data_IF_872766942973
#
_entry.id   IF_872766942973
#
_cell.length_a   1.000
_cell.length_b   1.000
_cell.length_c   1.000
_cell.angle_alpha   90.00
_cell.angle_beta   90.00
_cell.angle_gamma   90.00
#
_symmetry.space_group_name_H-M   'P 1'
#
loop_
_entity.id
_entity.type
_entity.pdbx_description
1 polymer ?
#
# COMPACT_ATOMS: atom_id res chain seq x y z
N UNK A 1 -3.10 21.44 -0.75
CA UNK A 1 -2.65 20.40 -1.26
C UNK A 1 -0.64 20.63 -1.09
N UNK A 2 0.06 20.85 -1.30
CA UNK A 2 1.30 21.43 -1.43
C UNK A 2 1.56 21.74 0.40
N UNK A 3 0.97 22.05 0.53
CA UNK A 3 1.37 22.51 2.45
C UNK A 3 0.75 21.48 3.15
N UNK A 4 -0.78 20.98 3.02
CA UNK A 4 -0.33 19.74 3.57
C UNK A 4 0.13 18.23 3.27
N UNK A 5 0.73 18.13 2.32
CA UNK A 5 1.85 17.72 1.95
C UNK A 5 2.98 17.94 2.69
N UNK A 6 3.44 19.17 2.82
CA UNK A 6 4.27 19.00 3.46
C UNK A 6 4.01 18.38 5.24
N UNK A 7 2.93 19.09 5.73
CA UNK A 7 2.43 19.10 6.92
C UNK A 7 2.39 17.25 6.99
N UNK A 8 2.43 16.47 6.22
CA UNK A 8 2.62 15.00 6.21
C UNK A 8 3.81 14.47 5.66
N UNK A 9 5.13 15.13 5.66
CA UNK A 9 6.10 15.09 5.48
C UNK A 9 6.32 14.55 4.50
N UNK A 10 5.66 14.99 3.01
CA UNK A 10 5.40 14.62 1.47
C UNK A 10 5.54 15.93 0.86
N UNK A 11 7.18 15.56 -0.17
CA UNK A 11 7.00 17.04 -0.79
C UNK A 11 5.91 16.62 -2.36
N UNK A 12 4.71 17.24 -2.61
CA UNK A 12 4.39 17.53 -4.15
C UNK A 12 4.85 18.56 -4.92
N UNK A 13 4.88 17.66 -6.01
CA UNK A 13 5.82 18.65 -7.48
C UNK A 13 4.56 19.12 -8.11
N UNK A 14 4.40 20.35 -8.17
CA UNK A 14 3.42 21.00 -9.10
C UNK A 14 2.90 21.12 -10.67
N UNK A 15 4.60 20.70 -11.12
CA UNK A 15 4.57 20.16 -12.16
C UNK A 15 4.12 18.82 -13.30
N UNK A 16 4.06 18.17 -11.97
CA UNK A 16 4.02 16.70 -12.24
C UNK A 16 2.11 16.99 -12.05
N UNK A 17 1.47 17.77 -11.24
CA UNK A 17 -0.22 18.21 -11.81
C UNK A 17 -0.83 18.00 -12.84
N UNK A 18 -1.27 16.57 -13.40
CA UNK A 18 -2.09 16.77 -14.64
C UNK A 18 -3.14 17.02 -14.22
N UNK A 19 -4.15 18.10 -14.52
CA UNK A 19 -5.55 18.08 -14.50
C UNK A 19 -5.89 16.89 -15.38
N UNK A 20 -7.03 16.43 -15.32
CA UNK A 20 -7.55 15.08 -16.63
C UNK A 20 -8.91 16.22 -17.10
N UNK A 21 -9.30 16.81 -16.07
CA UNK A 21 -10.25 17.55 -16.49
C UNK A 21 -9.82 18.98 -17.42
N UNK A 22 -10.52 19.51 -18.36
CA UNK A 22 -10.65 20.46 -18.86
C UNK A 22 -11.09 21.99 -18.59
N UNK A 23 -11.53 22.01 -17.22
CA UNK A 23 -12.12 23.08 -16.35
C UNK A 23 -10.88 23.56 -15.94
N UNK A 24 -10.96 24.79 -15.77
CA UNK A 24 -10.24 26.00 -15.18
C UNK A 24 -9.84 25.24 -13.55
N UNK A 25 -10.58 25.08 -12.87
CA UNK A 25 -10.56 24.86 -11.69
C UNK A 25 -10.14 23.37 -11.24
N UNK A 26 -9.32 22.89 -10.26
CA UNK A 26 -9.19 21.45 -10.48
C UNK A 26 -10.08 20.64 -9.60
N UNK A 27 -10.29 19.67 -9.82
CA UNK A 27 -11.70 18.83 -9.19
C UNK A 27 -11.03 18.01 -8.16
N UNK A 28 -11.84 17.78 -7.14
CA UNK A 28 -11.31 16.79 -6.05
C UNK A 28 -10.70 15.34 -6.45
N UNK A 29 -11.19 14.84 -7.64
CA UNK A 29 -10.54 13.21 -7.78
C UNK A 29 -9.28 13.72 -8.70
N UNK A 30 -8.90 14.92 -9.65
CA UNK A 30 -7.49 15.23 -10.16
C UNK A 30 -6.53 15.41 -8.74
N UNK A 31 -7.29 16.43 -8.17
CA UNK A 31 -6.19 16.57 -7.04
C UNK A 31 -5.88 15.13 -6.03
N UNK A 32 -6.78 14.87 -5.86
CA UNK A 32 -6.94 13.53 -5.06
C UNK A 32 -5.76 12.31 -5.51
N UNK A 33 -5.97 12.15 -7.12
CA UNK A 33 -4.86 11.20 -7.75
C UNK A 33 -3.73 11.82 -7.79
N UNK A 34 -3.47 13.21 -8.04
CA UNK A 34 -2.27 13.89 -7.67
C UNK A 34 -1.19 13.16 -6.51
N UNK A 35 -1.71 13.38 -5.76
CA UNK A 35 -1.64 13.23 -4.01
C UNK A 35 -1.26 11.70 -4.55
N UNK A 36 -1.92 10.67 -4.20
CA UNK A 36 -2.11 9.41 -4.56
C UNK A 36 -0.51 9.03 -5.68
N UNK A 37 -0.09 9.65 -7.01
CA UNK A 37 0.77 9.60 -7.48
C UNK A 37 2.01 10.03 -6.93
N UNK A 38 2.14 10.82 -6.35
CA UNK A 38 3.36 11.75 -5.34
C UNK A 38 3.83 10.28 -3.88
N UNK A 39 2.52 9.10 -4.00
CA UNK A 39 2.75 8.45 -2.55
C UNK A 39 1.93 8.24 -1.62
N UNK A 40 1.08 9.72 -1.33
CA UNK A 40 0.05 9.83 -0.50
C UNK A 40 -1.49 8.96 -0.37
N UNK A 41 -1.63 8.31 0.76
CA UNK A 41 -2.99 8.32 0.75
C UNK A 41 -3.83 9.25 0.38
N UNK A 42 -4.82 9.26 -0.47
CA UNK A 42 -5.73 10.48 -0.50
C UNK A 42 -6.73 10.07 -0.98
N UNK A 43 -7.94 9.91 -0.92
CA UNK A 43 -9.64 10.46 -1.40
C UNK A 43 -10.20 11.24 -1.37
N UNK A 44 -10.91 11.30 -2.34
CA UNK A 44 -11.51 12.47 -2.63
C UNK A 44 -13.23 11.70 -2.53
N UNK A 45 -13.87 12.69 -1.29
CA UNK A 45 -15.47 12.45 -0.50
C UNK A 45 -16.28 13.36 -0.71
N UNK A 46 -18.00 13.29 -0.29
CA UNK A 46 -18.56 14.79 -0.23
C UNK A 46 -18.99 14.52 1.06
N UNK A 47 -18.42 15.22 1.87
CA UNK A 47 -18.72 15.07 3.57
C UNK A 47 -19.87 16.35 3.84
N UNK A 48 -20.48 15.85 5.04
CA UNK A 48 -21.48 16.99 5.95
C UNK A 48 -21.56 17.54 6.60
N UNK A 49 -22.05 18.27 7.04
CA UNK A 49 -21.96 19.44 8.56
C UNK A 49 -21.66 18.63 9.37
N UNK A 50 -22.14 17.59 9.88
CA UNK A 50 -22.82 16.84 11.21
C UNK A 50 -21.15 16.00 11.05
N UNK A 51 -21.15 15.65 9.51
CA UNK A 51 -19.62 15.25 9.86
C UNK A 51 -18.59 15.24 9.93
N UNK A 52 -17.88 16.80 9.67
CA UNK A 52 -17.41 17.88 10.03
C UNK A 52 -17.21 18.38 11.60
N UNK A 53 -18.17 18.36 12.39
CA UNK A 53 -18.54 18.36 13.51
C UNK A 53 -17.65 16.92 14.52
N UNK A 54 -17.65 15.64 14.05
CA UNK A 54 -17.28 14.61 14.68
C UNK A 54 -16.24 14.65 14.48
N UNK A 55 -15.04 15.52 13.37
CA UNK A 55 -13.49 15.04 13.04
C UNK A 55 -12.64 16.19 14.20
N UNK A 56 -12.82 15.57 15.51
CA UNK A 56 -12.43 16.64 16.66
C UNK A 56 -10.82 16.29 16.44
N UNK A 57 -10.23 15.35 15.55
CA UNK A 57 -8.62 14.97 16.35
C UNK A 57 -8.25 14.53 14.97
N UNK A 58 -8.64 14.24 13.78
CA UNK A 58 -8.36 13.49 12.71
C UNK A 58 -7.48 14.84 11.58
N UNK A 59 -6.64 14.15 11.41
CA UNK A 59 -5.57 14.91 10.26
C UNK A 59 -5.94 16.23 9.10
N UNK A 60 -5.28 16.94 8.78
CA UNK A 60 -6.12 18.13 7.63
C UNK A 60 -6.68 17.62 6.96
N UNK A 61 -8.00 17.99 6.73
CA UNK A 61 -9.21 17.82 6.14
C UNK A 61 -8.69 18.70 5.05
N UNK A 62 -8.64 18.78 3.21
CA UNK A 62 -8.94 19.50 2.40
C UNK A 62 -10.24 20.10 2.08
N UNK A 63 -10.95 21.10 2.41
CA UNK A 63 -12.39 21.46 2.25
C UNK A 63 -12.09 22.32 0.66
N UNK A 64 -13.13 21.91 -0.50
CA UNK A 64 -12.74 22.16 -1.64
C UNK A 64 -13.85 23.67 -2.05
N UNK A 65 -13.91 25.20 -1.82
CA UNK A 65 -15.09 25.95 -2.07
C UNK A 65 -15.59 26.17 -3.80
N UNK A 66 -16.60 26.26 -3.46
CA UNK A 66 -17.05 26.70 -4.92
C UNK A 66 -16.88 27.93 -5.78
N UNK A 67 -15.86 28.26 -5.49
CA UNK A 67 -15.33 29.50 -6.00
C UNK A 67 -13.95 28.91 -6.43
N UNK A 68 -13.47 28.02 -6.03
CA UNK A 68 -12.00 27.63 -6.48
C UNK A 68 -10.88 27.53 -5.67
N UNK A 69 -11.44 28.23 -4.72
CA UNK A 69 -10.66 28.08 -3.12
C UNK A 69 -10.33 26.53 -2.61
N UNK A 70 -9.42 26.73 -1.61
CA UNK A 70 -9.54 25.57 -0.90
C UNK A 70 -9.41 25.94 0.32
N UNK A 71 -9.44 25.21 1.84
CA UNK A 71 -9.67 25.56 3.15
C UNK A 71 -9.19 24.48 3.64
N UNK A 72 -8.07 24.48 4.75
CA UNK A 72 -7.67 23.39 5.82
C UNK A 72 -8.52 23.10 7.07
N UNK A 73 -9.27 22.47 7.47
CA UNK A 73 -9.81 21.77 8.38
C UNK A 73 -8.52 21.43 9.45
N UNK A 74 -8.58 22.10 10.18
CA UNK A 74 -7.85 21.81 11.23
C UNK A 74 -8.83 21.11 13.04
N UNK A 75 -9.74 21.44 13.10
CA UNK A 75 -10.35 20.91 13.88
C UNK A 75 -11.92 21.65 14.00
N UNK A 76 -12.73 21.02 14.81
CA UNK A 76 -14.01 21.37 14.88
C UNK A 76 -14.58 21.09 16.46
N UNK A 77 -15.71 21.95 16.61
CA UNK A 77 -15.98 21.89 18.19
C UNK A 77 -17.41 21.58 17.68
N UNK A 78 -17.86 20.66 18.42
CA UNK A 78 -19.30 20.03 18.52
C UNK A 78 -20.20 21.11 19.31
N UNK A 79 -19.38 21.53 20.41
CA UNK A 79 -20.19 22.45 21.53
C UNK A 79 -20.66 24.01 21.07
N UNK A 80 -19.42 24.23 20.43
CA UNK A 80 -19.92 25.49 19.58
C UNK A 80 -20.12 26.03 18.28
N UNK A 81 -20.82 24.83 17.65
CA UNK A 81 -21.13 24.33 16.91
C UNK A 81 -20.20 25.03 15.63
N UNK A 82 -18.77 24.87 15.52
CA UNK A 82 -17.77 26.05 14.51
C UNK A 82 -16.91 24.95 14.29
N UNK A 83 -16.43 25.42 13.12
CA UNK A 83 -15.09 24.38 12.55
C UNK A 83 -14.12 25.79 12.26
N UNK A 84 -13.01 24.71 13.04
CA UNK A 84 -11.80 25.89 12.49
C UNK A 84 -10.96 25.64 11.21
N UNK A 85 -11.27 26.50 10.47
CA UNK A 85 -10.77 26.78 9.11
C UNK A 85 -9.35 27.34 9.10
N UNK A 86 -8.06 27.17 8.01
CA UNK A 86 -6.85 27.58 7.87
C UNK A 86 -7.39 27.92 6.44
N UNK A 87 -6.53 29.00 6.52
CA UNK A 87 -6.54 29.35 4.57
C UNK A 87 -5.13 29.08 3.81
N UNK A 88 -5.23 28.12 2.60
CA UNK A 88 -3.76 27.21 2.38
C UNK A 88 -3.35 28.82 1.78
N UNK A 89 -3.13 30.02 1.66
CA UNK A 89 -2.32 31.19 1.68
C UNK A 89 -1.48 31.64 2.76
N UNK A 90 -2.12 31.31 4.00
CA UNK A 90 -1.57 31.70 5.21
C UNK A 90 -0.89 30.79 5.65
N UNK A 91 0.88 31.91 6.16
CA UNK A 91 1.19 31.13 6.86
C UNK A 91 1.28 29.83 7.97
N UNK A 92 2.24 28.52 8.20
CA UNK A 92 1.78 27.61 8.95
C UNK A 92 1.96 27.48 10.51
N UNK A 93 2.29 29.31 11.21
CA UNK A 93 1.25 29.91 12.13
C UNK A 93 0.45 30.55 12.08
N UNK A 94 -0.40 30.64 11.42
CA UNK A 94 -1.48 31.48 11.06
C UNK A 94 -3.13 30.89 12.11
N UNK A 95 -3.60 31.90 12.75
CA UNK A 95 -4.52 31.20 13.37
C UNK A 95 -5.16 30.89 12.86
N UNK A 96 -6.16 29.43 13.12
CA UNK A 96 -7.39 28.79 12.56
C UNK A 96 -8.42 30.46 13.21
N UNK A 97 -9.46 30.19 11.82
CA UNK A 97 -10.53 31.15 11.49
C UNK A 97 -11.78 30.46 12.11
N UNK A 98 -12.39 30.74 13.68
CA UNK A 98 -13.90 29.75 13.53
C UNK A 98 -14.70 30.25 12.31
N UNK A 99 -15.35 29.24 11.96
CA UNK A 99 -16.43 29.25 10.56
C UNK A 99 -17.44 28.96 11.17
N UNK A 100 -18.75 29.32 11.33
CA UNK A 100 -19.81 28.51 11.32
C UNK A 100 -20.38 27.89 10.33
N UNK A 101 -21.29 27.07 10.39
CA UNK A 101 -22.23 26.38 9.50
C UNK A 101 -22.58 27.10 8.18
N UNK A 102 -23.29 28.15 8.44
CA UNK A 102 -24.35 28.86 7.39
C UNK A 102 -22.87 29.72 6.60
N UNK A 103 -22.00 30.12 7.41
CA UNK A 103 -20.96 30.94 6.61
C UNK A 103 -19.88 29.81 5.92
N UNK A 104 -20.26 28.28 6.29
CA UNK A 104 -19.26 27.80 5.03
C UNK A 104 -20.11 27.15 4.67
N UNK A 105 -21.41 26.80 4.10
CA UNK A 105 -22.31 26.10 3.44
C UNK A 105 -22.80 27.36 2.20
N UNK A 106 -22.35 28.15 2.52
CA UNK A 106 -22.37 29.39 1.49
C UNK A 106 -21.42 29.02 0.33
N UNK A 107 -20.65 28.85 0.87
CA UNK A 107 -18.89 28.46 -0.31
C UNK A 107 -18.59 27.27 -0.38
N UNK A 108 -19.41 26.10 0.45
CA UNK A 108 -18.85 24.95 0.03
C UNK A 108 -20.04 23.68 -0.10
N UNK A 109 -19.77 23.06 -0.98
CA UNK A 109 -21.01 22.38 -1.75
C UNK A 109 -20.99 20.59 -1.18
N UNK A 110 -20.38 20.53 0.06
CA UNK A 110 -19.41 19.13 0.76
C UNK A 110 -18.14 18.44 0.42
N UNK A 111 -17.30 19.12 -1.05
CA UNK A 111 -16.57 18.64 -1.79
C UNK A 111 -15.07 18.41 -0.68
N UNK A 112 -14.61 17.74 -0.41
CA UNK A 112 -13.63 17.63 0.64
C UNK A 112 -12.65 16.29 -0.16
N UNK A 113 -11.09 16.43 0.54
CA UNK A 113 -9.95 15.58 -0.21
C UNK A 113 -9.62 14.92 1.63
N UNK A 114 -9.52 14.03 1.94
CA UNK A 114 -8.72 13.53 2.94
C UNK A 114 -7.48 13.10 2.72
N UNK A 115 -6.34 13.60 3.16
CA UNK A 115 -4.97 13.35 2.71
C UNK A 115 -4.66 12.66 4.38
N UNK A 116 -3.78 11.74 4.15
CA UNK A 116 -3.13 11.07 5.10
C UNK A 116 -1.13 10.27 4.53
N UNK A 117 -0.64 10.68 5.41
CA UNK A 117 0.71 9.97 5.20
C UNK A 117 0.76 8.63 4.87
N UNK A 118 0.77 8.28 3.82
CA UNK A 118 0.80 6.79 3.71
C UNK A 118 1.22 6.02 4.41
N UNK A 119 0.66 4.88 4.96
CA UNK A 119 1.23 4.13 5.90
C UNK A 119 2.56 3.49 5.09
N UNK A 120 2.53 2.99 3.86
CA UNK A 120 3.39 2.40 3.34
C UNK A 120 4.24 2.88 2.94
N UNK A 121 5.08 4.26 3.24
CA UNK A 121 5.91 5.18 2.44
C UNK A 121 6.94 5.18 3.84
N UNK A 122 7.70 3.86 4.00
CA UNK A 122 8.78 3.87 5.17
C UNK A 122 9.40 5.61 4.34
N UNK A 123 9.81 6.20 5.30
CA UNK A 123 10.16 7.67 5.21
C UNK A 123 11.57 7.69 4.32
N UNK A 124 11.94 8.14 3.23
CA UNK A 124 13.17 8.40 2.49
C UNK A 124 14.32 9.00 3.31
N UNK A 125 13.70 9.32 4.22
CA UNK A 125 15.08 10.33 5.59
C UNK A 125 15.26 9.08 6.36
N UNK A 126 14.63 7.92 6.11
CA UNK A 126 14.50 6.93 7.51
C UNK A 126 16.08 6.80 7.62
N UNK A 127 17.37 6.49 8.62
CA UNK A 127 18.10 6.00 9.30
C UNK A 127 18.37 4.71 8.66
N UNK A 128 19.24 4.17 7.41
CA UNK A 128 19.69 2.52 7.04
C UNK A 128 19.97 1.64 8.59
N UNK A 129 18.71 1.14 8.93
CA UNK A 129 18.94 0.41 10.36
C UNK A 129 18.21 -0.90 10.23
N UNK A 130 19.10 -1.87 10.62
CA UNK A 130 18.56 -3.50 10.47
C UNK A 130 16.35 -3.56 10.92
N UNK A 131 16.32 -2.77 11.88
CA UNK A 131 14.74 -2.85 11.98
C UNK A 131 13.86 -2.11 10.86
N UNK A 132 14.19 -1.24 9.89
CA UNK A 132 13.77 -0.61 8.62
C UNK A 132 13.78 -1.67 7.53
N UNK A 133 15.13 -2.31 7.29
CA UNK A 133 14.87 -3.52 6.48
C UNK A 133 13.95 -4.46 6.33
N UNK A 134 13.75 -4.77 7.89
CA UNK A 134 12.47 -6.39 8.42
C UNK A 134 11.50 -5.77 8.16
N UNK A 135 10.97 -4.54 8.01
CA UNK A 135 9.82 -3.53 8.11
C UNK A 135 9.42 -3.26 6.96
N UNK A 136 10.58 -2.60 5.68
CA UNK A 136 10.41 -3.05 4.07
C UNK A 136 10.17 -4.37 3.87
N UNK A 137 10.83 -5.38 4.17
CA UNK A 137 10.90 -6.91 3.64
C UNK A 137 9.43 -7.54 4.02
N UNK A 138 8.94 -7.36 5.32
CA UNK A 138 7.36 -7.56 5.55
C UNK A 138 6.63 -6.70 4.62
N UNK A 139 6.61 -5.43 4.49
CA UNK A 139 5.56 -4.88 3.43
C UNK A 139 5.55 -5.70 2.20
N UNK A 140 6.35 -6.29 1.77
CA UNK A 140 6.67 -6.97 0.40
C UNK A 140 6.74 -8.53 0.55
N UNK A 141 6.14 -9.05 1.55
CA UNK A 141 5.61 -10.20 2.16
C UNK A 141 5.39 -11.61 1.53
N UNK A 142 4.38 -11.39 1.12
CA UNK A 142 3.85 -11.97 -0.35
C UNK A 142 4.87 -12.96 -1.22
N UNK A 143 6.01 -12.05 -2.18
CA UNK A 143 7.08 -12.54 -3.39
C UNK A 143 7.72 -13.33 -2.67
N UNK A 144 8.29 -12.86 -1.21
CA UNK A 144 9.43 -13.61 -1.03
C UNK A 144 8.90 -14.86 0.00
N UNK A 145 7.53 -15.14 0.43
CA UNK A 145 6.86 -16.06 0.84
C UNK A 145 7.22 -16.84 -0.25
N UNK A 146 6.02 -17.09 -1.59
CA UNK A 146 6.38 -17.68 -2.42
C UNK A 146 7.30 -17.96 -3.15
N UNK A 147 8.21 -17.50 -3.31
CA UNK A 147 9.70 -17.53 -3.10
C UNK A 147 10.49 -18.48 -2.32
N UNK A 148 10.37 -18.67 -0.90
CA UNK A 148 10.44 -19.27 0.08
C UNK A 148 9.54 -20.75 -0.03
N UNK A 149 8.62 -20.71 -0.12
CA UNK A 149 7.90 -21.90 -0.38
C UNK A 149 8.06 -22.76 -1.86
N UNK A 150 8.48 -22.42 -2.92
CA UNK A 150 8.89 -22.53 -3.84
C UNK A 150 10.55 -23.10 -3.78
N UNK A 151 11.46 -22.75 -3.45
CA UNK A 151 13.10 -22.34 -2.89
C UNK A 151 12.84 -24.09 -2.09
N UNK A 152 12.03 -24.04 -1.07
CA UNK A 152 12.07 -25.21 0.11
C UNK A 152 11.27 -26.28 -0.69
N UNK A 153 10.53 -25.89 -1.25
CA UNK A 153 9.14 -27.77 -1.88
C UNK A 153 10.81 -27.86 -2.88
N UNK A 154 11.22 -26.98 -4.00
CA UNK A 154 12.16 -27.95 -4.52
C UNK A 154 13.81 -28.31 -4.27
N UNK A 155 13.97 -27.82 -2.49
CA UNK A 155 14.83 -28.72 -1.83
C UNK A 155 14.99 -29.93 -1.43
N UNK A 156 13.55 -29.94 -0.73
CA UNK A 156 12.87 -31.44 -0.95
C UNK A 156 13.07 -32.45 -2.02
N UNK A 157 12.83 -31.60 -2.99
CA UNK A 157 12.48 -32.39 -4.21
C UNK A 157 13.84 -33.10 -5.03
N UNK A 158 14.44 -32.37 -4.85
CA UNK A 158 15.82 -32.41 -5.27
C UNK A 158 16.48 -33.53 -4.25
N UNK A 159 15.85 -33.64 -3.17
CA UNK A 159 16.84 -34.60 -1.84
C UNK A 159 16.23 -36.24 -1.96
N UNK A 160 14.94 -35.94 -2.28
CA UNK A 160 14.27 -37.05 -1.65
C UNK A 160 14.16 -37.87 -2.98
N UNK A 161 14.58 -37.81 -4.49
CA UNK A 161 14.86 -38.79 -5.52
C UNK A 161 15.92 -39.76 -5.00
N UNK A 162 17.19 -39.12 -4.67
CA UNK A 162 18.42 -39.67 -4.21
C UNK A 162 18.33 -40.85 -2.94
N UNK A 163 17.78 -40.32 -2.20
CA UNK A 163 17.61 -40.84 -0.60
C UNK A 163 16.18 -42.20 -1.31
N UNK A 164 15.57 -42.28 -1.52
CA UNK A 164 14.61 -43.27 -2.23
C UNK A 164 15.35 -44.28 -2.98
N UNK A 165 16.41 -43.84 -4.05
CA UNK A 165 17.34 -44.62 -4.97
C UNK A 165 17.83 -45.39 -4.18
N UNK A 166 19.01 -44.99 -2.66
CA UNK A 166 19.76 -45.25 -2.22
C UNK A 166 18.93 -46.41 -0.93
N UNK A 167 17.96 -46.39 -0.36
CA UNK A 167 17.67 -47.01 0.16
C UNK A 167 16.87 -48.43 -0.11
N UNK A 168 16.22 -48.01 -1.44
CA UNK A 168 15.91 -49.48 -2.42
C UNK A 168 17.17 -50.21 -2.78
N UNK A 169 18.35 -49.51 -3.23
CA UNK A 169 19.38 -50.24 -3.82
C UNK A 169 20.13 -50.87 -2.59
N UNK A 170 19.88 -50.28 -1.24
CA UNK A 170 20.47 -51.08 -0.02
C UNK A 170 19.37 -52.42 0.26
N UNK A 171 18.10 -51.77 0.56
CA UNK A 171 17.26 -52.92 1.08
C UNK A 171 17.24 -54.35 -0.49
N UNK A 172 17.71 -53.80 -1.60
CA UNK A 172 18.06 -54.72 -3.14
C UNK A 172 19.39 -55.40 -2.58
N UNK A 173 20.78 -55.22 -2.27
CA UNK A 173 21.31 -55.96 -1.91
C UNK A 173 21.26 -56.66 -0.69
N UNK A 174 20.67 -56.26 0.32
CA UNK A 174 20.77 -57.07 1.73
C UNK A 174 19.68 -58.24 1.54
N UNK A 175 18.61 -58.08 0.48
CA UNK A 175 17.69 -59.03 0.03
C UNK A 175 17.87 -60.07 -0.93
N UNK A 176 19.24 -60.43 -1.41
CA UNK A 176 20.37 -61.14 -2.38
C UNK A 176 19.16 -62.56 -2.78
N UNK A 177 17.64 -61.92 -3.66
CA UNK A 177 16.75 -63.17 -4.18
C UNK A 177 16.12 -62.64 -5.28
N UNK A 178 16.66 -63.58 -6.50
CA UNK A 178 15.95 -63.00 -8.01
C UNK A 178 14.77 -62.11 -8.35
N UNK A 179 14.35 -62.25 -7.28
CA UNK A 179 12.90 -60.87 -7.31
C UNK A 179 13.66 -59.64 -7.58
N UNK A 180 14.68 -59.01 -6.98
CA UNK A 180 14.88 -57.81 -6.79
C UNK A 180 15.93 -57.36 -7.96
N UNK A 181 16.62 -58.30 -8.82
CA UNK A 181 17.51 -57.97 -9.83
C UNK A 181 15.90 -57.66 -11.57
N UNK A 182 14.90 -58.36 -11.06
CA UNK A 182 13.61 -58.09 -11.84
C UNK A 182 12.97 -57.09 -11.79
N UNK A 183 13.18 -56.33 -10.19
CA UNK A 183 12.60 -54.80 -9.52
C UNK A 183 13.28 -54.00 -9.95
N UNK A 184 14.63 -54.27 -10.23
CA UNK A 184 15.64 -53.18 -10.50
C UNK A 184 15.36 -53.07 -11.52
N UNK A 185 15.63 -54.06 -13.42
CA UNK A 185 15.40 -54.08 -14.62
C UNK A 185 14.33 -53.18 -15.02
N UNK A 186 13.12 -53.71 -13.89
CA UNK A 186 11.61 -52.88 -14.13
C UNK A 186 11.56 -51.59 -14.02
N UNK A 187 12.12 -50.78 -12.77
CA UNK A 187 12.58 -49.50 -12.49
C UNK A 187 12.71 -48.59 -13.50
N UNK A 188 14.48 -49.31 -13.49
CA UNK A 188 15.31 -48.59 -14.66
C UNK A 188 13.91 -48.56 -16.12
N UNK A 189 13.75 -49.40 -16.13
CA UNK A 189 12.67 -49.43 -17.47
C UNK A 189 11.54 -48.23 -18.04
N UNK A 190 10.88 -48.62 -16.60
CA UNK A 190 10.40 -47.57 -16.52
C UNK A 190 10.63 -45.92 -16.08
N UNK A 191 11.88 -45.84 -15.76
CA UNK A 191 12.67 -44.40 -15.76
C UNK A 191 12.88 -43.72 -17.03
N UNK A 192 13.06 -45.08 -17.66
CA UNK A 192 13.68 -44.70 -19.12
C UNK A 192 12.40 -44.32 -20.22
N UNK A 193 11.52 -45.22 -19.78
CA UNK A 193 10.15 -44.60 -20.45
C UNK A 193 9.61 -43.59 -20.47
N UNK A 194 9.32 -42.86 -18.71
CA UNK A 194 9.19 -41.84 -18.43
C UNK A 194 9.95 -40.73 -19.17
N UNK A 195 11.71 -40.72 -18.91
CA UNK A 195 11.95 -40.02 -19.71
C UNK A 195 11.87 -39.43 -21.36
N UNK A 196 12.18 -40.90 -21.95
CA UNK A 196 11.48 -40.83 -23.00
C UNK A 196 10.01 -40.23 -23.71
N UNK A 197 9.25 -40.24 -22.64
CA UNK A 197 8.04 -39.66 -23.40
C UNK A 197 7.52 -38.18 -22.47
N UNK A 198 8.46 -37.73 -21.80
CA UNK A 198 8.37 -36.38 -20.99
C UNK A 198 9.61 -35.74 -21.27
N UNK A 199 10.68 -35.89 -21.19
CA UNK A 199 11.72 -35.31 -21.99
C UNK A 199 11.90 -34.79 -23.01
#
# INVERSE_FOLDING_TARGET
MLQVARYHGVELDPNEFRATSAASVPNASDLSQWAQNAGMWSRALRIRWSHLLRFEHTGPIVLLFNDGGAGLLIGASAEQNVVLLRSVDAPDDADAVPIDELRLLQVWSGEAILLRAARSYIAADAPFTFAWLVDLVRLESRPLRDIGIASFTLSILTILPPLIVMTVVNKVLQFSSVSTLVLLSAVIAVVFAYETLLG
#
